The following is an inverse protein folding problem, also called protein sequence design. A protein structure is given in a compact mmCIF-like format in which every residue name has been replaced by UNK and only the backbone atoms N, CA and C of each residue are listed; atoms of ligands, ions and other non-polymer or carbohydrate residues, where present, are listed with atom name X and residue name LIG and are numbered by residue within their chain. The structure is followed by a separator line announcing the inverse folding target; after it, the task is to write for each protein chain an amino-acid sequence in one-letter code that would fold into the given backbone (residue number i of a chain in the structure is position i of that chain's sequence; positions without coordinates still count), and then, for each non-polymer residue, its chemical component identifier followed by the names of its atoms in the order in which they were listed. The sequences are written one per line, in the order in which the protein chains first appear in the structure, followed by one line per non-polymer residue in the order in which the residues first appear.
data_IF_337482997399
#
_entry.id   IF_337482997399
#
_cell.length_a   1.000
_cell.length_b   1.000
_cell.length_c   1.000
_cell.angle_alpha   90.00
_cell.angle_beta   90.00
_cell.angle_gamma   90.00
#
_symmetry.space_group_name_H-M   'P 1'
#
loop_
_entity.id
_entity.type
_entity.pdbx_description
1 polymer ?
#
# COMPACT_ATOMS: atom_id res chain seq x y z
N UNK A 1 20.92 -9.56 -10.98
CA UNK A 1 19.64 -9.41 -9.78
C UNK A 1 18.62 -9.33 -10.59
N UNK A 2 18.26 -7.63 -10.99
CA UNK A 2 17.08 -7.43 -11.64
C UNK A 2 16.74 -7.80 -12.57
N UNK A 3 18.50 -7.79 -13.79
CA UNK A 3 18.02 -8.30 -14.92
C UNK A 3 17.95 -9.91 -15.22
N UNK A 4 18.05 -10.74 -14.20
CA UNK A 4 18.13 -11.94 -14.57
C UNK A 4 16.38 -12.08 -14.30
N UNK A 5 15.69 -12.08 -13.03
CA UNK A 5 14.31 -11.76 -13.00
C UNK A 5 13.87 -11.24 -14.43
N UNK A 6 14.58 -9.90 -15.30
CA UNK A 6 13.43 -9.84 -16.27
C UNK A 6 13.62 -10.96 -17.90
N UNK A 7 15.05 -11.43 -18.03
CA UNK A 7 15.65 -12.40 -18.38
C UNK A 7 14.31 -13.60 -18.32
N UNK A 8 14.39 -14.06 -17.35
CA UNK A 8 13.08 -15.31 -17.13
C UNK A 8 11.93 -15.13 -16.71
N UNK A 9 11.17 -13.84 -16.58
CA UNK A 9 9.90 -13.40 -17.37
C UNK A 9 10.21 -13.55 -18.91
N UNK A 10 10.53 -13.27 -19.38
CA UNK A 10 11.02 -12.92 -21.10
C UNK A 10 11.70 -14.81 -21.50
N UNK A 11 12.18 -15.30 -20.71
CA UNK A 11 11.73 -16.67 -21.12
C UNK A 11 10.86 -17.58 -20.78
N UNK A 12 10.03 -17.78 -19.69
CA UNK A 12 8.69 -18.39 -19.61
C UNK A 12 7.49 -17.49 -20.53
N UNK A 13 7.71 -16.10 -21.19
CA UNK A 13 7.13 -15.87 -22.12
C UNK A 13 6.92 -16.40 -23.35
N UNK A 14 8.20 -16.83 -23.59
CA UNK A 14 8.55 -17.57 -24.66
C UNK A 14 7.79 -19.11 -24.84
N UNK A 15 8.30 -19.67 -23.73
CA UNK A 15 7.94 -20.81 -23.50
C UNK A 15 6.23 -20.88 -22.98
N UNK A 16 5.53 -20.01 -22.77
CA UNK A 16 4.13 -19.96 -22.62
C UNK A 16 3.41 -19.21 -23.84
N UNK A 17 4.55 -18.79 -25.20
CA UNK A 17 3.70 -18.06 -26.51
C UNK A 17 3.20 -17.17 -26.10
N UNK A 18 3.62 -16.38 -24.70
CA UNK A 18 2.19 -15.42 -24.58
C UNK A 18 3.52 -14.55 -23.68
N UNK A 19 3.11 -13.04 -24.41
CA UNK A 19 3.90 -11.49 -23.32
C UNK A 19 3.21 -10.85 -22.73
N UNK A 20 1.42 -11.71 -22.29
CA UNK A 20 1.23 -10.99 -21.48
C UNK A 20 1.36 -11.15 -20.20
N UNK A 21 2.03 -12.26 -19.40
CA UNK A 21 2.70 -11.58 -17.97
C UNK A 21 3.39 -10.63 -17.37
N UNK A 22 4.77 -11.10 -18.43
CA UNK A 22 5.46 -9.50 -18.66
C UNK A 22 5.42 -8.75 -18.76
N UNK A 23 3.78 -7.88 -19.60
CA UNK A 23 3.46 -6.60 -19.87
C UNK A 23 2.49 -6.56 -18.72
N UNK A 24 1.90 -7.21 -17.84
CA UNK A 24 1.29 -7.22 -16.80
C UNK A 24 2.36 -6.45 -15.23
N UNK A 25 3.29 -7.19 -15.37
CA UNK A 25 4.16 -6.97 -13.88
C UNK A 25 4.97 -5.31 -14.84
N UNK A 26 5.40 -5.12 -15.69
CA UNK A 26 5.97 -4.05 -16.29
C UNK A 26 4.98 -2.65 -15.72
N UNK A 27 3.68 -3.13 -16.69
CA UNK A 27 2.66 -2.37 -16.12
C UNK A 27 2.45 -2.00 -14.69
N UNK A 28 2.44 -2.81 -13.87
CA UNK A 28 2.43 -2.34 -12.65
C UNK A 28 3.48 -1.76 -11.89
N UNK A 29 5.00 -1.74 -12.58
CA UNK A 29 5.73 -0.77 -12.12
C UNK A 29 6.35 0.22 -12.53
N UNK A 30 5.57 0.76 -14.06
CA UNK A 30 5.86 2.11 -14.57
C UNK A 30 4.87 2.91 -14.77
N UNK A 31 3.39 1.96 -14.33
CA UNK A 31 2.05 2.84 -14.61
C UNK A 31 2.02 3.82 -13.91
N UNK A 32 1.38 5.16 -14.18
CA UNK A 32 1.19 5.97 -13.39
C UNK A 32 -0.11 6.20 -12.64
N UNK A 33 -0.06 5.74 -11.33
CA UNK A 33 -1.53 4.87 -10.33
C UNK A 33 -2.25 6.66 -10.63
N UNK A 34 -1.66 7.53 -10.80
CA UNK A 34 -2.79 8.71 -10.64
C UNK A 34 -2.03 9.13 -9.05
N UNK A 35 -1.84 8.46 -8.08
CA UNK A 35 -0.97 9.42 -7.12
C UNK A 35 0.15 8.99 -6.84
N UNK A 36 0.34 9.71 -5.44
CA UNK A 36 1.97 9.16 -4.78
C UNK A 36 1.85 9.09 -3.81
N UNK A 37 2.99 8.13 -2.99
CA UNK A 37 2.69 7.59 -1.36
C UNK A 37 2.28 9.14 -0.38
N UNK A 38 2.87 10.25 -0.63
CA UNK A 38 2.74 11.65 0.22
C UNK A 38 1.20 11.72 0.00
N UNK A 39 0.69 11.53 -0.96
CA UNK A 39 -1.12 11.78 -1.24
C UNK A 39 -1.64 11.10 -0.72
N UNK A 40 -1.34 10.15 0.49
CA UNK A 40 -2.10 9.37 1.48
C UNK A 40 -1.56 9.71 2.65
N UNK A 41 -0.69 10.66 2.89
CA UNK A 41 -0.55 11.71 4.06
C UNK A 41 -1.49 12.19 4.34
N UNK A 42 -2.44 12.11 5.50
CA UNK A 42 -3.58 12.73 5.63
C UNK A 42 -3.29 14.76 5.77
N UNK A 43 -3.48 15.22 5.00
CA UNK A 43 -2.95 16.33 5.23
C UNK A 43 -4.63 17.56 5.31
N UNK A 44 -4.37 18.36 6.36
CA UNK A 44 -5.64 18.94 6.35
C UNK A 44 -5.80 20.33 5.06
N UNK A 45 -6.66 20.39 4.25
CA UNK A 45 -6.85 21.65 3.40
C UNK A 45 -6.37 22.98 3.92
N UNK A 46 -5.42 23.43 4.09
CA UNK A 46 -4.88 24.74 4.60
C UNK A 46 -5.97 25.68 3.71
N UNK A 47 -7.13 25.92 3.85
CA UNK A 47 -7.51 27.14 2.93
C UNK A 47 -6.98 28.29 3.35
N UNK A 48 -5.96 29.13 2.83
CA UNK A 48 -5.71 30.07 3.01
C UNK A 48 -5.59 31.01 3.92
N UNK A 49 -4.18 31.13 4.71
CA UNK A 49 -3.68 32.78 5.47
C UNK A 49 -4.39 33.71 5.15
N UNK A 50 -5.43 34.19 5.42
CA UNK A 50 -6.48 35.43 5.28
C UNK A 50 -7.58 36.04 5.99
N UNK A 51 -7.63 37.73 6.37
CA UNK A 51 -8.85 37.64 6.57
C UNK A 51 -10.01 37.05 6.07
N UNK A 52 -9.92 36.74 4.77
CA UNK A 52 -11.44 36.31 3.81
C UNK A 52 -11.52 34.69 4.65
N UNK A 53 -10.84 34.00 4.95
CA UNK A 53 -10.74 32.77 5.70
C UNK A 53 -11.60 32.91 7.22
N UNK A 54 -10.76 34.05 8.11
CA UNK A 54 -11.30 34.48 9.20
C UNK A 54 -12.68 34.60 9.25
N UNK A 55 -13.19 35.44 8.25
CA UNK A 55 -14.97 35.64 8.02
C UNK A 55 -15.67 34.04 7.57
N UNK A 56 -15.03 33.65 6.54
CA UNK A 56 -15.54 32.26 6.55
C UNK A 56 -16.15 31.20 7.44
N UNK A 57 -14.83 31.24 8.28
CA UNK A 57 -15.01 30.53 9.44
C UNK A 57 -15.80 31.04 10.66
N UNK A 58 -16.51 32.16 10.76
CA UNK A 58 -17.26 32.76 11.51
C UNK A 58 -18.66 32.48 10.92
N UNK A 59 -18.98 32.30 10.22
CA UNK A 59 -20.23 32.19 9.35
C UNK A 59 -20.55 31.10 8.77
N UNK A 60 -19.81 30.07 8.83
CA UNK A 60 -19.97 28.64 8.42
C UNK A 60 -19.01 27.66 9.40
N UNK A 61 -20.11 26.86 9.64
CA UNK A 61 -19.16 25.45 10.48
C UNK A 61 -18.64 25.00 8.80
N UNK A 62 -17.36 25.10 8.09
CA UNK A 62 -16.71 24.45 7.29
C UNK A 62 -16.24 23.30 8.02
N UNK A 63 -16.68 22.32 7.78
CA UNK A 63 -16.12 20.69 8.21
C UNK A 63 -14.70 21.25 7.16
N UNK A 64 -12.99 21.35 8.09
CA UNK A 64 -12.37 21.13 7.07
C UNK A 64 -12.12 19.93 6.68
N UNK A 65 -11.77 20.01 5.18
CA UNK A 65 -11.70 19.17 4.90
C UNK A 65 -10.83 18.30 4.19
N UNK A 66 -10.64 17.44 5.14
CA UNK A 66 -9.32 16.30 5.33
C UNK A 66 -9.24 15.70 4.09
N UNK A 67 -7.95 15.67 3.26
CA UNK A 67 -7.43 15.58 2.21
C UNK A 67 -6.36 13.91 2.55
N UNK A 68 -6.56 12.81 2.08
CA UNK A 68 -5.97 11.62 2.96
C UNK A 68 -6.63 10.63 3.21
N UNK A 69 -5.84 9.33 3.05
CA UNK A 69 -6.52 8.42 3.82
C UNK A 69 -6.90 8.06 5.51
N UNK A 70 -7.87 8.13 5.93
CA UNK A 70 -8.07 7.93 7.45
C UNK A 70 -8.31 7.09 7.89
N UNK A 71 -7.85 5.71 7.08
CA UNK A 71 -7.97 4.44 7.46
C UNK A 71 -6.52 4.07 8.55
N UNK A 72 -6.02 3.20 9.30
CA UNK A 72 -4.25 2.80 9.45
C UNK A 72 -4.07 1.99 7.79
N UNK A 73 -2.73 2.49 7.82
CA UNK A 73 -1.92 1.97 6.24
C UNK A 73 -1.15 0.97 6.76
N UNK A 74 -0.90 -0.33 6.46
CA UNK A 74 -0.02 -0.94 6.73
C UNK A 74 0.63 -1.24 5.41
N UNK A 75 1.92 -1.56 5.58
CA UNK A 75 2.99 -1.74 4.25
C UNK A 75 4.17 -3.40 5.26
N UNK A 76 3.97 -4.12 4.46
CA UNK A 76 4.51 -5.66 4.79
C UNK A 76 5.57 -5.53 3.65
N UNK A 77 6.81 -5.16 4.16
CA UNK A 77 8.49 -5.69 3.06
C UNK A 77 9.43 -7.06 3.16
N UNK A 78 9.26 -7.50 2.74
CA UNK A 78 10.75 -8.85 2.54
C UNK A 78 11.95 -7.94 2.92
N UNK A 79 12.56 -8.01 3.95
CA UNK A 79 14.22 -7.72 3.97
C UNK A 79 14.77 -8.27 3.05
N UNK A 80 14.83 -9.10 2.03
CA UNK A 80 15.56 -10.27 1.46
C UNK A 80 14.96 -10.17 0.11
N UNK A 81 14.10 -8.88 -0.08
CA UNK A 81 13.41 -9.07 -1.24
C UNK A 81 14.48 -8.16 -2.02
N UNK A 82 14.41 -8.61 -2.89
CA UNK A 82 15.54 -8.95 -4.50
C UNK A 82 15.31 -7.60 -5.93
N UNK A 83 13.46 -7.48 -5.96
CA UNK A 83 13.15 -7.08 -6.68
C UNK A 83 12.70 -5.14 -6.13
N UNK A 84 12.79 -5.55 -4.86
CA UNK A 84 12.13 -4.09 -4.25
C UNK A 84 12.97 -3.75 -2.84
N UNK A 85 13.89 -2.64 -3.02
CA UNK A 85 15.30 -3.55 -2.23
C UNK A 85 14.20 -2.65 -0.70
N UNK A 86 15.15 -2.95 0.09
CA UNK A 86 14.81 -2.51 1.86
C UNK A 86 14.79 -1.09 1.63
N UNK A 87 16.01 -0.28 1.37
CA UNK A 87 15.90 1.25 1.73
C UNK A 87 14.61 2.04 0.89
N UNK A 88 13.80 0.56 0.17
CA UNK A 88 12.55 1.23 -0.07
C UNK A 88 11.25 1.45 1.22
N UNK A 89 11.37 0.68 2.39
CA UNK A 89 11.28 1.52 3.52
C UNK A 89 11.86 2.44 4.25
N UNK A 90 13.12 2.55 3.90
CA UNK A 90 13.49 3.70 4.39
C UNK A 90 13.03 4.91 3.81
N UNK A 91 12.69 4.99 2.66
CA UNK A 91 11.51 6.03 1.69
C UNK A 91 10.59 6.26 2.50
N UNK A 92 9.74 5.22 2.84
CA UNK A 92 7.77 5.44 2.49
C UNK A 92 7.88 5.82 4.23
N UNK A 93 9.15 4.98 5.36
CA UNK A 93 8.75 5.66 6.71
C UNK A 93 8.92 7.10 6.55
N UNK A 94 10.21 7.76 5.91
CA UNK A 94 9.95 9.10 5.50
C UNK A 94 9.16 10.25 4.91
N UNK A 95 8.70 9.40 3.86
CA UNK A 95 7.14 9.87 2.59
C UNK A 95 6.11 9.91 3.34
N UNK A 96 5.74 9.03 4.25
CA UNK A 96 4.38 8.81 5.05
C UNK A 96 4.34 8.21 6.71
N UNK A 97 4.45 9.16 6.97
CA UNK A 97 5.07 8.43 8.69
C UNK A 97 4.09 8.19 9.16
N UNK A 98 2.56 8.01 8.88
CA UNK A 98 1.46 7.32 9.49
C UNK A 98 1.09 5.98 9.05
N UNK A 99 2.20 5.65 8.49
CA UNK A 99 2.32 4.55 7.60
C UNK A 99 2.61 3.32 9.06
N UNK A 100 2.16 1.82 9.21
CA UNK A 100 2.69 0.97 9.49
C UNK A 100 3.77 -0.04 8.70
N UNK A 101 4.87 0.17 9.09
CA UNK A 101 5.63 -0.58 8.21
C UNK A 101 6.40 -1.67 8.82
N UNK A 102 6.12 -2.87 8.28
CA UNK A 102 6.08 -4.25 8.70
C UNK A 102 7.96 -4.75 8.11
N UNK A 103 8.79 -4.46 8.75
CA UNK A 103 10.35 -5.33 8.05
C UNK A 103 9.71 -6.69 8.44
N UNK A 104 10.18 -7.62 7.09
CA UNK A 104 9.93 -9.15 7.31
C UNK A 104 11.14 -9.45 7.59
N UNK A 105 12.11 -10.07 8.07
CA UNK A 105 13.23 -10.92 8.23
C UNK A 105 12.98 -12.22 7.70
N UNK A 106 14.06 -12.77 6.66
CA UNK A 106 13.71 -13.98 5.71
C UNK A 106 12.58 -14.18 4.90
N UNK A 107 12.24 -12.90 4.32
CA UNK A 107 11.16 -12.52 3.52
C UNK A 107 11.72 -11.92 2.14
N UNK A 108 11.78 -12.96 0.94
CA UNK A 108 11.56 -12.17 -0.27
C UNK A 108 10.35 -11.58 -0.78
N UNK A 109 10.32 -10.72 -1.98
CA UNK A 109 9.44 -10.79 -3.38
C UNK A 109 7.94 -11.50 -2.97
N UNK A 110 7.00 -10.70 -2.40
CA UNK A 110 5.54 -11.40 -2.27
C UNK A 110 5.62 -13.23 -1.46
N UNK A 111 7.01 -13.05 -0.97
CA UNK A 111 6.61 -14.64 -0.11
C UNK A 111 6.38 -14.37 1.16
N UNK A 112 6.06 -13.53 2.05
CA UNK A 112 5.11 -13.70 3.06
C UNK A 112 3.85 -13.29 2.29
N UNK A 113 3.31 -13.10 1.43
CA UNK A 113 1.79 -13.12 1.15
C UNK A 113 1.57 -13.99 0.14
N UNK A 114 2.62 -14.73 -0.40
CA UNK A 114 1.79 -16.17 -1.17
C UNK A 114 2.01 -17.74 -0.38
N UNK A 115 3.01 -17.82 0.22
CA UNK A 115 3.76 -18.84 0.57
C UNK A 115 4.11 -19.43 1.74
N UNK A 116 2.81 -18.65 2.83
CA UNK A 116 2.65 -19.04 4.16
C UNK A 116 1.50 -18.51 4.93
N UNK A 117 1.02 -19.63 5.22
CA UNK A 117 -0.71 -19.51 6.50
C UNK A 117 -0.47 -18.58 7.29
N UNK A 118 0.05 -18.90 8.01
CA UNK A 118 0.16 -18.29 9.15
C UNK A 118 0.25 -16.84 9.19
N UNK A 119 1.14 -16.31 8.57
CA UNK A 119 1.52 -14.98 7.64
C UNK A 119 -0.25 -14.18 6.98
N UNK A 120 -0.53 -14.44 6.38
CA UNK A 120 -2.08 -14.47 6.03
C UNK A 120 -2.76 -14.23 6.93
N UNK A 121 -3.15 -15.43 7.80
CA UNK A 121 -3.62 -14.94 9.43
C UNK A 121 -3.62 -13.79 10.01
N UNK A 122 -2.47 -13.27 10.64
CA UNK A 122 -1.52 -12.42 11.16
C UNK A 122 -1.91 -11.09 9.89
N UNK A 123 -1.88 -10.85 8.43
CA UNK A 123 -2.06 -10.03 7.97
C UNK A 123 -3.45 -9.46 8.30
N UNK A 124 -4.38 -10.87 7.89
CA UNK A 124 -5.74 -10.71 8.19
C UNK A 124 -6.31 -10.16 9.42
N UNK A 125 -5.54 -10.66 10.54
CA UNK A 125 -5.91 -10.21 12.30
C UNK A 125 -5.56 -8.87 12.12
N UNK A 126 -4.12 -8.24 11.35
CA UNK A 126 -3.73 -6.80 11.76
C UNK A 126 -4.95 -5.91 11.08
N UNK A 127 -5.62 -6.22 9.85
CA UNK A 127 -6.47 -5.51 8.91
C UNK A 127 -7.80 -5.33 9.82
N UNK A 128 -8.30 -6.34 10.06
CA UNK A 128 -9.41 -6.57 10.32
C UNK A 128 -9.84 -6.71 11.81
N UNK A 129 -8.69 -7.10 12.67
CA UNK A 129 -9.03 -7.74 13.83
C UNK A 129 -9.56 -9.37 14.03
N UNK A 130 -9.63 -9.78 15.38
CA UNK A 130 -9.92 -11.07 15.68
C UNK A 130 -11.63 -11.74 14.86
N UNK A 131 -11.50 -12.71 13.93
CA UNK A 131 -12.51 -13.11 14.23
C UNK A 131 -14.02 -13.39 15.08
N UNK A 132 -15.09 -12.86 14.57
CA UNK A 132 -15.80 -13.37 15.60
C UNK A 132 -16.71 -13.90 15.59
N UNK A 133 -16.14 -15.05 14.28
CA UNK A 133 -17.37 -16.43 14.17
C UNK A 133 -18.57 -15.68 13.57
N UNK A 134 -19.15 -16.95 12.72
CA UNK A 134 -20.37 -17.12 12.29
C UNK A 134 -21.54 -15.59 12.42
N UNK A 135 -22.05 -14.79 11.35
CA UNK A 135 -22.75 -14.09 11.98
C UNK A 135 -24.68 -14.62 12.66
N UNK A 136 -24.55 -14.28 13.63
CA UNK A 136 -25.97 -14.99 13.87
C UNK A 136 -26.60 -14.93 12.63
N UNK A 137 -27.43 -16.07 12.11
CA UNK A 137 -28.61 -15.95 11.32
C UNK A 137 -29.50 -16.07 12.33
N UNK A 138 -30.86 -14.23 12.25
CA UNK A 138 -31.19 -14.25 12.68
C UNK A 138 -32.32 -14.86 12.06
N UNK A 139 -33.14 -15.93 12.49
CA UNK A 139 -34.35 -16.53 11.95
C UNK A 139 -35.66 -15.55 12.67
N UNK A 140 -36.14 -15.15 11.99
CA UNK A 140 -37.12 -14.30 11.58
C UNK A 140 -38.26 -15.02 11.14
#
# INVERSE_FOLDING_TARGET
MFQEFWIRDVEESVRQGTAKPIVEEAVLQVSSWGFSLVDLNIQKNDQGKGILHWLKSKYSQAEEEVIGFLVPIHIWQGMDDKVVPPSMVDFVERVLPGANVHKLFHHGHFTYFYFCHECHRHLFSTVFGDPKGPLATSVN
#
